data_IF_859008997670
#
_entry.id   IF_859008997670
#
_cell.length_a   1.000
_cell.length_b   1.000
_cell.length_c   1.000
_cell.angle_alpha   90.00
_cell.angle_beta   90.00
_cell.angle_gamma   90.00
#
_symmetry.space_group_name_H-M   'P 1'
#
loop_
_entity.id
_entity.type
_entity.pdbx_description
1 polymer ?
#
# COMPACT_ATOMS: atom_id res chain seq x y z
N UNK A 1 15.21 15.09 -11.38
CA UNK A 1 15.48 15.57 -9.86
C UNK A 1 16.08 15.01 -9.20
N UNK A 2 16.07 13.80 -8.45
CA UNK A 2 16.98 13.04 -7.78
C UNK A 2 18.41 13.90 -7.60
N UNK A 3 19.30 13.73 -8.87
CA UNK A 3 20.58 14.48 -9.23
C UNK A 3 20.79 15.77 -8.84
N UNK A 4 19.59 16.56 -8.52
CA UNK A 4 19.72 18.29 -8.60
C UNK A 4 19.65 18.03 -6.81
N UNK A 5 18.55 17.18 -6.36
CA UNK A 5 18.16 17.09 -4.68
C UNK A 5 19.75 16.36 -3.64
N UNK A 6 20.32 15.95 -4.78
CA UNK A 6 21.96 15.63 -4.49
C UNK A 6 22.93 16.68 -3.67
N UNK A 7 23.10 17.95 -4.73
CA UNK A 7 23.79 18.43 -5.05
C UNK A 7 23.15 19.39 -3.54
N UNK A 8 21.79 19.76 -3.31
CA UNK A 8 21.20 20.09 -2.56
C UNK A 8 21.20 19.62 -0.83
N UNK A 9 21.75 18.20 -0.93
CA UNK A 9 21.59 17.74 0.22
C UNK A 9 23.63 18.16 0.48
N UNK A 10 24.08 17.62 -0.46
CA UNK A 10 25.98 18.07 -0.77
C UNK A 10 26.30 19.31 -0.05
N UNK A 11 25.10 20.39 -0.53
CA UNK A 11 25.40 22.16 -0.40
C UNK A 11 25.12 22.31 1.17
N UNK A 12 23.59 21.16 1.51
CA UNK A 12 23.48 21.17 3.15
C UNK A 12 24.48 20.98 4.13
N UNK A 13 25.12 20.02 3.71
CA UNK A 13 26.42 19.42 4.43
C UNK A 13 27.77 20.14 4.41
N UNK A 14 27.74 21.42 3.35
CA UNK A 14 28.57 22.14 2.97
C UNK A 14 28.26 23.37 4.30
N UNK A 15 27.72 23.75 4.53
CA UNK A 15 26.90 25.29 5.18
C UNK A 15 26.57 25.08 6.27
N UNK A 16 26.86 24.19 6.56
CA UNK A 16 26.87 24.51 8.54
C UNK A 16 27.87 25.04 9.41
N UNK A 17 28.79 25.41 8.15
CA UNK A 17 29.36 26.49 9.26
C UNK A 17 29.45 27.31 9.51
N UNK A 18 29.29 27.89 10.93
CA UNK A 18 29.09 29.20 11.34
C UNK A 18 27.39 30.05 11.09
N UNK A 19 26.27 29.81 11.60
CA UNK A 19 26.08 30.89 12.55
C UNK A 19 25.77 30.30 13.87
N UNK A 20 26.03 31.44 14.95
CA UNK A 20 25.35 30.97 16.25
C UNK A 20 23.92 32.09 16.18
N UNK A 21 22.71 31.74 16.33
CA UNK A 21 21.65 32.10 16.35
C UNK A 21 20.85 32.56 14.93
N UNK A 22 20.84 31.83 13.87
CA UNK A 22 20.29 31.91 12.41
C UNK A 22 19.48 30.50 12.69
N UNK A 23 17.99 30.60 11.89
CA UNK A 23 17.06 29.53 11.69
C UNK A 23 18.43 28.65 10.70
N UNK A 24 18.26 27.34 11.00
CA UNK A 24 18.93 26.48 10.33
C UNK A 24 18.04 25.97 8.72
N UNK A 25 16.80 26.72 8.81
CA UNK A 25 15.51 26.12 7.76
C UNK A 25 15.58 27.37 6.73
N UNK A 26 16.16 28.50 6.32
CA UNK A 26 15.87 29.57 5.42
C UNK A 26 15.44 29.43 4.52
N UNK A 27 14.46 29.41 3.74
CA UNK A 27 13.69 29.14 2.45
C UNK A 27 14.80 29.73 1.16
N UNK A 28 15.24 30.60 1.13
CA UNK A 28 16.31 31.12 0.11
C UNK A 28 17.00 29.89 0.05
N UNK A 29 17.82 29.16 0.77
CA UNK A 29 18.75 28.00 0.18
C UNK A 29 18.20 27.25 -0.35
N UNK A 30 16.72 26.80 -0.62
CA UNK A 30 16.48 25.68 -2.18
C UNK A 30 16.00 26.44 -2.67
N UNK A 31 16.01 27.41 -3.10
CA UNK A 31 15.47 28.34 -4.27
C UNK A 31 16.60 27.96 -5.49
N UNK A 32 17.64 28.04 -5.40
CA UNK A 32 18.45 27.64 -6.81
C UNK A 32 18.44 26.11 -6.81
N UNK A 33 18.01 25.40 -5.57
CA UNK A 33 18.21 23.85 -6.39
C UNK A 33 16.70 23.02 -6.74
N UNK A 34 15.70 23.82 -6.53
CA UNK A 34 14.21 23.40 -6.76
C UNK A 34 14.25 23.74 -8.44
N UNK A 35 13.07 22.84 -9.35
CA UNK A 35 12.71 23.61 -10.35
C UNK A 35 12.11 25.06 -10.43
N UNK A 36 12.34 25.98 -11.56
CA UNK A 36 12.19 27.11 -11.31
C UNK A 36 10.53 27.38 -11.62
N UNK A 37 10.21 26.55 -12.02
CA UNK A 37 8.52 26.84 -11.36
C UNK A 37 7.50 26.09 -10.56
N UNK A 38 8.60 25.84 -9.40
CA UNK A 38 7.76 25.56 -8.55
C UNK A 38 7.91 26.36 -7.56
N UNK A 39 7.21 26.58 -6.15
CA UNK A 39 6.75 27.15 -4.87
C UNK A 39 7.14 26.22 -3.79
N UNK A 40 7.84 26.94 -2.90
CA UNK A 40 8.53 26.32 -1.53
C UNK A 40 6.98 27.16 -0.56
N UNK A 41 6.32 25.97 -0.06
CA UNK A 41 5.08 26.34 0.57
C UNK A 41 5.47 26.34 2.42
N UNK A 42 6.92 25.57 2.61
CA UNK A 42 7.09 26.08 4.17
C UNK A 42 8.56 25.63 3.82
N UNK A 43 9.44 25.97 4.97
CA UNK A 43 10.53 25.59 5.51
C UNK A 43 10.34 25.98 7.08
N UNK A 44 10.48 24.74 7.94
CA UNK A 44 10.02 25.19 9.01
C UNK A 44 11.49 24.67 9.57
N UNK A 45 12.15 25.19 10.62
CA UNK A 45 13.02 24.61 12.14
C UNK A 45 12.42 23.63 12.39
N UNK A 46 12.94 22.28 12.97
CA UNK A 46 12.34 21.09 13.30
C UNK A 46 13.59 20.95 14.53
N UNK A 47 12.79 21.01 16.23
CA UNK A 47 13.80 20.57 17.22
C UNK A 47 14.04 19.39 17.46
N UNK A 48 14.59 19.17 18.34
CA UNK A 48 15.09 17.39 18.49
C UNK A 48 13.61 17.00 19.32
N UNK A 49 13.45 15.95 19.17
CA UNK A 49 12.20 14.78 20.10
C UNK A 49 10.82 15.42 19.83
N UNK A 50 11.32 16.58 18.72
CA UNK A 50 9.30 17.06 18.26
C UNK A 50 9.13 17.00 17.35
N UNK A 51 7.35 17.06 16.93
CA UNK A 51 6.39 16.50 15.87
C UNK A 51 6.09 16.77 14.39
N UNK A 52 6.11 16.32 13.28
CA UNK A 52 5.56 17.64 12.43
C UNK A 52 4.96 17.07 11.55
N UNK A 53 4.34 17.42 11.01
CA UNK A 53 3.43 16.87 9.35
C UNK A 53 2.87 18.20 9.19
N UNK A 54 2.63 18.03 7.53
CA UNK A 54 1.96 19.26 7.23
C UNK A 54 0.50 19.16 6.68
N UNK A 55 -0.05 19.64 5.62
CA UNK A 55 -1.75 19.76 5.26
C UNK A 55 -1.54 18.22 4.79
N UNK A 56 -0.89 17.56 3.89
CA UNK A 56 -1.11 16.26 3.34
C UNK A 56 -0.70 15.03 4.06
N UNK A 57 -0.17 15.38 5.71
CA UNK A 57 0.47 14.11 6.39
C UNK A 57 -0.83 13.47 6.34
N UNK A 58 -0.37 12.13 6.24
CA UNK A 58 -1.30 10.83 7.08
C UNK A 58 -1.54 11.15 8.35
N UNK A 59 -0.77 11.22 8.84
CA UNK A 59 -0.17 11.46 10.48
C UNK A 59 1.26 12.10 10.61
N UNK A 60 1.13 12.64 11.68
CA UNK A 60 2.60 13.70 11.96
C UNK A 60 4.01 12.75 12.44
N UNK A 61 4.65 12.70 11.85
CA UNK A 61 6.18 11.92 12.57
C UNK A 61 6.58 12.70 13.94
N UNK A 62 7.10 11.76 14.86
CA UNK A 62 7.09 12.20 16.28
C UNK A 62 8.53 11.93 16.88
N UNK A 63 9.09 12.05 17.56
CA UNK A 63 10.68 11.84 17.86
C UNK A 63 11.64 12.18 16.75
N UNK A 64 11.39 13.52 16.04
CA UNK A 64 12.12 13.77 14.93
C UNK A 64 13.24 14.51 15.71
N UNK A 65 14.25 14.32 15.08
CA UNK A 65 15.70 14.98 15.51
C UNK A 65 15.62 16.31 15.07
N UNK A 66 16.62 17.08 15.45
CA UNK A 66 16.42 18.21 14.94
C UNK A 66 16.63 18.48 13.62
N UNK A 67 16.51 19.59 13.18
CA UNK A 67 16.67 19.66 11.05
C UNK A 67 15.46 20.49 10.75
N UNK A 68 15.37 20.32 9.41
CA UNK A 68 14.59 22.05 8.37
C UNK A 68 13.95 20.78 7.62
N UNK A 69 12.27 21.40 7.85
CA UNK A 69 11.07 20.35 7.15
C UNK A 69 10.89 21.78 6.08
N UNK A 70 10.50 20.94 4.63
CA UNK A 70 10.47 21.69 3.40
C UNK A 70 9.27 21.38 2.75
N UNK A 71 8.15 21.84 2.45
CA UNK A 71 7.19 22.02 1.34
C UNK A 71 7.58 22.32 0.11
N UNK A 72 7.62 21.57 -1.24
CA UNK A 72 7.38 22.04 -2.73
C UNK A 72 6.26 21.79 -2.71
N UNK A 73 5.82 22.64 -3.68
CA UNK A 73 4.58 22.20 -4.86
C UNK A 73 5.73 22.45 -6.05
N UNK A 74 5.14 21.36 -7.12
CA UNK A 74 5.65 21.37 -8.28
C UNK A 74 4.51 20.78 -9.52
N UNK A 75 4.80 22.02 -10.39
CA UNK A 75 3.83 22.12 -11.57
C UNK A 75 4.46 21.09 -11.88
N UNK A 76 3.46 19.35 -12.88
CA UNK A 76 4.02 18.75 -13.63
C UNK A 76 3.64 18.58 -14.76
N UNK A 77 1.98 18.53 -14.91
CA UNK A 77 1.30 19.29 -17.11
C UNK A 77 0.12 19.63 -16.96
N UNK A 78 -0.25 20.64 -17.48
CA UNK A 78 -1.28 21.07 -17.78
C UNK A 78 -1.97 21.62 -16.91
N UNK A 79 -3.01 21.31 -15.80
CA UNK A 79 -3.15 21.68 -14.58
C UNK A 79 -3.61 20.45 -13.31
N UNK A 80 -1.80 19.72 -13.40
CA UNK A 80 -1.65 19.41 -12.25
C UNK A 80 -0.45 19.53 -11.93
N UNK A 81 -0.04 19.40 -10.30
CA UNK A 81 0.71 19.05 -9.66
C UNK A 81 1.38 18.35 -8.87
N UNK A 82 2.37 17.69 -8.28
CA UNK A 82 2.40 17.37 -7.64
C UNK A 82 3.14 18.08 -6.25
N UNK A 83 2.71 17.85 -4.71
CA UNK A 83 3.41 17.85 -3.36
C UNK A 83 4.88 17.44 -3.07
N UNK A 84 5.74 17.86 -2.80
CA UNK A 84 7.25 17.04 -2.47
C UNK A 84 7.29 17.44 -1.07
N UNK A 85 7.71 16.53 -0.26
CA UNK A 85 8.05 16.96 0.95
C UNK A 85 9.20 16.52 1.42
N UNK A 86 10.43 17.23 1.96
CA UNK A 86 11.89 17.13 2.15
C UNK A 86 12.49 17.38 4.06
N UNK A 87 12.79 16.32 4.60
CA UNK A 87 12.90 16.37 5.82
C UNK A 87 15.05 16.07 5.75
N UNK A 88 15.57 17.48 6.36
CA UNK A 88 17.14 17.57 5.83
C UNK A 88 17.36 17.90 7.84
N UNK A 89 18.23 16.67 8.41
CA UNK A 89 18.47 16.45 9.97
C UNK A 89 19.27 17.88 10.11
N UNK A 90 19.84 18.03 11.20
CA UNK A 90 21.09 18.73 11.43
C UNK A 90 21.95 17.99 11.48
N UNK A 91 23.21 18.59 10.86
CA UNK A 91 24.63 18.02 10.26
C UNK A 91 25.08 16.76 11.89
N UNK A 92 24.94 17.30 12.63
CA UNK A 92 25.16 16.26 14.06
C UNK A 92 24.11 15.06 13.89
N UNK A 93 23.01 15.23 13.10
CA UNK A 93 22.72 13.89 12.70
C UNK A 93 22.69 13.39 11.63
N UNK A 94 23.40 13.88 10.71
CA UNK A 94 23.40 13.40 9.23
C UNK A 94 24.20 12.18 9.27
N UNK A 95 23.97 11.34 8.63
CA UNK A 95 24.25 10.23 8.27
C UNK A 95 24.96 9.73 6.84
N UNK A 96 25.10 10.63 6.39
CA UNK A 96 25.37 10.72 4.73
C UNK A 96 24.65 9.25 3.72
N UNK A 97 22.97 8.91 3.99
CA UNK A 97 22.16 8.10 3.06
C UNK A 97 20.67 8.72 2.51
N UNK A 98 20.43 9.16 1.70
CA UNK A 98 18.74 9.45 1.33
C UNK A 98 18.29 8.55 1.09
N UNK A 99 16.82 8.76 1.69
CA UNK A 99 15.54 8.25 1.73
C UNK A 99 14.22 8.86 0.57
N UNK A 100 13.63 7.95 -0.10
CA UNK A 100 12.77 8.59 -1.03
C UNK A 100 11.21 7.75 -0.43
N UNK A 101 10.38 7.85 -0.36
CA UNK A 101 9.35 7.32 0.26
C UNK A 101 7.93 7.32 -0.59
N UNK A 102 7.18 6.36 -0.32
CA UNK A 102 5.92 6.16 -1.66
C UNK A 102 4.74 6.20 -0.67
N UNK A 103 3.67 6.39 -1.60
CA UNK A 103 2.58 6.64 -0.79
C UNK A 103 1.95 4.98 -0.68
N UNK A 104 0.84 5.18 0.04
CA UNK A 104 -0.58 3.73 0.10
C UNK A 104 -1.38 3.81 -0.91
N UNK A 105 -2.17 3.17 -1.28
CA UNK A 105 -3.28 2.78 -1.66
C UNK A 105 -3.54 4.12 -3.38
N UNK A 106 -4.83 4.56 -3.41
CA UNK A 106 -4.92 5.85 -4.19
C UNK A 106 -4.80 7.18 -3.89
N UNK A 107 -4.07 7.30 -2.53
CA UNK A 107 -3.90 8.51 -1.96
C UNK A 107 -2.73 9.39 -2.21
N UNK A 108 -3.34 10.63 -2.04
CA UNK A 108 -1.88 11.61 -1.98
C UNK A 108 -1.19 12.61 -0.71
N UNK A 109 -0.70 11.39 -0.23
CA UNK A 109 -0.25 11.87 1.21
C UNK A 109 1.12 12.19 1.38
N UNK A 110 1.77 12.66 2.12
CA UNK A 110 2.69 12.64 2.49
C UNK A 110 3.51 11.98 3.60
N UNK A 111 3.83 10.25 3.65
CA UNK A 111 4.79 10.06 4.66
C UNK A 111 5.64 9.90 5.29
N UNK A 112 5.21 11.52 6.30
CA UNK A 112 6.64 12.33 7.28
C UNK A 112 7.31 11.19 7.79
N UNK A 113 6.77 10.32 8.20
CA UNK A 113 7.67 9.27 9.58
C UNK A 113 8.55 8.28 9.22
N UNK A 114 8.75 8.24 7.58
CA UNK A 114 9.70 7.66 6.66
C UNK A 114 11.18 8.47 6.01
N UNK A 115 10.74 9.87 6.45
CA UNK A 115 11.61 10.53 5.42
C UNK A 115 12.89 11.02 6.70
N UNK A 116 14.08 10.85 6.20
CA UNK A 116 15.13 11.32 6.63
C UNK A 116 16.32 10.89 5.35
N UNK A 117 17.57 11.96 4.93
CA UNK A 117 18.25 12.08 3.70
C UNK A 117 19.91 11.84 3.94
N UNK A 118 21.10 11.94 3.28
CA UNK A 118 21.91 12.25 2.81
C UNK A 118 22.82 11.39 1.28
N UNK A 119 24.07 10.67 1.14
CA UNK A 119 25.17 11.21 -0.07
C UNK A 119 24.76 9.63 -0.71
N UNK A 120 24.52 8.31 -0.79
CA UNK A 120 23.84 7.06 -1.30
C UNK A 120 22.27 7.15 -1.42
N UNK A 121 21.66 6.93 -2.52
CA UNK A 121 20.13 6.94 -2.61
C UNK A 121 19.26 5.54 -2.37
N UNK A 122 18.60 5.72 -1.54
CA UNK A 122 17.60 4.41 -1.42
C UNK A 122 16.14 4.98 -1.35
N UNK A 123 15.25 3.92 -1.47
CA UNK A 123 14.14 3.81 -2.25
C UNK A 123 13.51 2.58 -0.81
N UNK A 124 12.52 3.47 0.01
CA UNK A 124 11.87 2.03 0.72
C UNK A 124 9.57 2.82 0.44
N UNK A 125 9.19 1.57 0.31
CA UNK A 125 7.87 1.59 -0.01
C UNK A 125 7.16 0.17 0.41
N UNK A 126 5.77 0.17 0.90
CA UNK A 126 5.24 -0.58 0.58
C UNK A 126 3.59 -0.57 -0.20
N UNK A 127 3.03 -1.80 -0.09
CA UNK A 127 1.99 -1.48 -1.31
C UNK A 127 2.00 -0.94 -2.31
N UNK A 128 1.73 0.62 -2.51
CA UNK A 128 1.47 1.05 -3.51
C UNK A 128 2.77 1.92 -3.31
N UNK A 129 3.64 2.38 -2.70
CA UNK A 129 4.84 2.26 -2.13
C UNK A 129 5.76 1.40 -3.52
N UNK A 130 5.48 -0.16 -2.81
CA UNK A 130 6.33 -0.99 -3.34
C UNK A 130 5.81 -0.97 -4.75
N UNK A 131 5.36 -0.94 -5.65
CA UNK A 131 4.70 -0.56 -6.89
C UNK A 131 5.87 0.52 -7.34
N UNK A 132 5.25 1.79 -6.56
CA UNK A 132 6.34 3.17 -7.39
C UNK A 132 7.78 2.29 -7.11
N UNK A 133 8.40 1.76 -5.86
CA UNK A 133 9.65 1.57 -5.99
C UNK A 133 9.97 0.19 -7.02
N UNK A 134 9.04 -1.13 -7.64
CA UNK A 134 9.36 -1.64 -8.45
C UNK A 134 9.60 -0.58 -10.12
N UNK A 135 8.35 0.21 -10.44
CA UNK A 135 8.62 1.62 -11.11
C UNK A 135 9.68 2.03 -11.05
N UNK A 136 10.67 2.33 -10.40
CA UNK A 136 11.81 3.45 -10.51
C UNK A 136 13.23 1.78 -10.86
N UNK A 137 13.14 0.71 -10.08
CA UNK A 137 13.94 -0.17 -10.30
C UNK A 137 13.96 -0.58 -11.83
N UNK A 138 12.69 -0.06 -12.38
CA UNK A 138 11.92 -1.10 -14.54
C UNK A 138 12.56 0.56 -14.78
N UNK A 139 12.26 1.62 -14.66
CA UNK A 139 12.13 2.64 -15.61
C UNK A 139 13.42 3.98 -15.28
N UNK A 140 14.05 3.86 -14.28
CA UNK A 140 14.91 4.75 -13.80
C UNK A 140 16.02 4.60 -12.41
N UNK A 141 16.62 2.94 -13.20
CA UNK A 141 17.52 2.36 -12.28
C UNK A 141 18.62 3.26 -11.78
N UNK A 142 19.09 4.16 -12.24
CA UNK A 142 19.91 4.99 -11.85
C UNK A 142 19.43 5.88 -10.64
N UNK A 143 18.00 5.85 -10.46
CA UNK A 143 17.49 7.11 -9.12
C UNK A 143 18.15 6.36 -7.28
N UNK A 144 18.48 5.24 -7.70
CA UNK A 144 18.45 4.53 -6.44
C UNK A 144 19.79 3.66 -6.71
N UNK A 145 20.71 3.96 -5.60
CA UNK A 145 21.55 2.76 -5.38
C UNK A 145 20.75 1.34 -4.27
N UNK A 146 19.89 1.48 -3.47
CA UNK A 146 18.65 0.19 -3.45
C UNK A 146 17.88 0.49 -3.09
N UNK A 147 17.09 -0.31 -3.39
CA UNK A 147 15.43 -0.27 -2.83
C UNK A 147 15.45 -1.50 -2.09
N UNK A 148 14.17 -1.12 -0.72
CA UNK A 148 13.60 -2.22 0.14
C UNK A 148 11.60 -2.11 -0.60
N UNK A 149 11.80 -2.44 -1.22
CA UNK A 149 10.56 -2.88 -1.94
C UNK A 149 9.20 -3.85 -1.03
N UNK A 150 8.34 -3.67 -0.14
CA UNK A 150 7.40 -4.95 0.33
C UNK A 150 6.27 -4.50 -0.34
N UNK A 151 5.38 -5.41 -0.38
CA UNK A 151 4.29 -5.93 -0.65
C UNK A 151 3.60 -4.88 -2.00
N UNK A 152 4.23 -5.55 -2.57
CA UNK A 152 4.30 -4.16 -4.15
C UNK A 152 2.65 -4.54 -4.83
N UNK A 153 2.11 -3.37 -5.04
CA UNK A 153 0.39 -3.42 -5.78
C UNK A 153 1.13 -3.33 -7.13
N UNK A 154 2.04 -4.08 -7.77
CA UNK A 154 2.10 -3.53 -9.11
C UNK A 154 1.97 -4.35 -9.98
N UNK A 155 1.08 -5.17 -10.15
CA UNK A 155 -0.21 -5.39 -11.33
C UNK A 155 -1.65 -4.77 -11.15
N UNK A 156 -1.66 -3.38 -10.69
CA UNK A 156 -2.92 -2.73 -10.96
C UNK A 156 -3.62 -2.82 -11.68
N UNK A 157 -3.71 -3.25 -12.70
CA UNK A 157 -4.60 -3.85 -13.77
C UNK A 157 -5.76 -4.78 -13.38
N UNK A 158 -4.81 -6.15 -12.81
CA UNK A 158 -5.48 -7.23 -11.87
C UNK A 158 -6.40 -7.08 -10.76
N UNK A 159 -5.09 -6.31 -9.67
CA UNK A 159 -5.70 -6.30 -8.63
C UNK A 159 -6.56 -5.01 -8.24
N UNK A 160 -7.03 -3.97 -8.98
CA UNK A 160 -8.10 -3.33 -9.33
C UNK A 160 -9.24 -3.97 -9.65
N UNK A 161 -9.18 -5.16 -10.72
CA UNK A 161 -10.30 -5.80 -10.51
C UNK A 161 -10.25 -6.94 -9.54
N UNK A 162 -9.34 -7.23 -9.14
CA UNK A 162 -9.54 -8.39 -8.16
C UNK A 162 -9.88 -7.81 -6.76
N UNK A 163 -9.89 -6.46 -6.16
CA UNK A 163 -10.32 -5.49 -5.60
C UNK A 163 -11.92 -5.73 -5.79
N UNK A 164 -12.32 -5.39 -6.78
CA UNK A 164 -13.71 -5.00 -7.08
C UNK A 164 -14.25 -6.60 -6.84
N UNK A 165 -13.94 -7.30 -7.73
CA UNK A 165 -14.69 -8.88 -7.92
C UNK A 165 -14.61 -10.02 -6.90
N UNK A 166 -13.23 -10.35 -6.15
CA UNK A 166 -12.76 -11.12 -5.65
C UNK A 166 -14.16 -11.53 -3.96
N UNK A 167 -14.69 -10.40 -4.08
CA UNK A 167 -15.81 -10.74 -2.73
C UNK A 167 -16.68 -10.68 -3.13
N UNK A 168 -17.37 -10.51 -4.31
CA UNK A 168 -18.85 -10.27 -4.99
C UNK A 168 -19.10 -11.94 -4.46
N UNK A 169 -18.61 -12.88 -4.98
CA UNK A 169 -19.20 -14.34 -4.22
C UNK A 169 -19.51 -14.33 -3.18
N UNK A 170 -19.08 -13.94 -2.18
CA UNK A 170 -19.85 -13.68 -0.51
C UNK A 170 -20.67 -13.07 -0.29
N UNK A 171 -21.30 -12.08 -1.52
CA UNK A 171 -22.22 -11.07 -1.28
C UNK A 171 -23.67 -11.54 -1.96
N UNK A 172 -24.86 -11.25 -1.58
CA UNK A 172 -25.17 -10.24 -0.49
C UNK A 172 -25.19 -11.02 0.58
N UNK A 173 -24.86 -10.24 1.76
CA UNK A 173 -24.81 -10.66 3.33
C UNK A 173 -26.13 -11.21 4.05
N UNK A 174 -27.44 -11.33 3.24
CA UNK A 174 -28.93 -12.13 3.25
C UNK A 174 -28.28 -12.75 2.40
N UNK A 175 -27.45 -13.66 1.84
CA UNK A 175 -27.58 -14.62 0.98
C UNK A 175 -27.06 -16.24 1.88
N UNK A 176 -27.62 -17.27 1.20
CA UNK A 176 -27.34 -18.73 2.49
C UNK A 176 -25.95 -18.82 2.02
N UNK A 177 -25.26 -18.39 1.50
CA UNK A 177 -23.78 -18.54 0.92
C UNK A 177 -23.06 -17.85 1.59
N UNK A 178 -23.55 -16.79 2.38
CA UNK A 178 -22.34 -15.60 2.91
C UNK A 178 -21.62 -16.26 4.17
N UNK A 179 -20.45 -16.30 4.03
CA UNK A 179 -19.45 -16.68 5.03
C UNK A 179 -19.14 -15.04 6.25
N UNK A 180 -20.15 -15.24 7.14
CA UNK A 180 -19.90 -13.91 8.36
C UNK A 180 -18.56 -14.13 9.04
N UNK A 181 -18.42 -13.16 9.86
CA UNK A 181 -16.80 -12.74 10.62
C UNK A 181 -16.98 -14.15 11.68
N UNK A 182 -17.59 -14.37 11.64
CA UNK A 182 -17.51 -15.52 13.24
C UNK A 182 -17.33 -16.80 12.55
N UNK A 183 -17.62 -16.99 11.21
CA UNK A 183 -16.85 -17.86 10.49
C UNK A 183 -15.45 -18.15 9.44
N UNK A 184 -15.82 -16.62 9.11
CA UNK A 184 -14.31 -16.62 8.72
C UNK A 184 -13.08 -17.04 9.78
N UNK A 185 -13.65 -16.12 11.07
CA UNK A 185 -12.43 -16.50 12.38
C UNK A 185 -12.41 -18.24 12.54
N UNK A 186 -13.20 -19.15 12.61
CA UNK A 186 -13.10 -20.87 12.51
C UNK A 186 -12.67 -21.23 11.30
N UNK A 187 -12.59 -20.56 10.36
CA UNK A 187 -11.71 -20.88 8.49
C UNK A 187 -10.62 -20.91 8.87
N UNK A 188 -10.22 -18.98 9.16
CA UNK A 188 -8.95 -19.03 9.79
C UNK A 188 -7.90 -20.16 10.93
N UNK A 189 -8.91 -20.44 11.70
CA UNK A 189 -8.34 -21.13 12.74
C UNK A 189 -7.86 -22.72 12.62
N UNK A 190 -9.20 -23.19 11.85
CA UNK A 190 -8.79 -24.22 11.06
C UNK A 190 -7.78 -24.86 10.03
N UNK A 191 -7.49 -23.36 9.45
CA UNK A 191 -6.10 -23.66 8.17
C UNK A 191 -5.30 -23.33 9.11
N UNK A 192 -5.18 -22.49 10.29
CA UNK A 192 -3.93 -22.58 11.13
C UNK A 192 -3.54 -24.00 11.46
N UNK A 193 -4.89 -24.54 12.26
CA UNK A 193 -4.51 -25.72 12.61
C UNK A 193 -4.31 -26.53 11.74
N UNK A 194 -4.47 -26.59 10.30
CA UNK A 194 -3.96 -27.97 9.70
C UNK A 194 -2.28 -27.38 9.12
N UNK A 195 -2.52 -26.46 8.83
CA UNK A 195 -0.87 -25.59 8.03
C UNK A 195 0.00 -25.62 9.09
N UNK A 196 0.12 -25.02 10.18
CA UNK A 196 1.43 -24.66 11.11
C UNK A 196 1.51 -25.85 11.12
N UNK A 197 1.58 -27.37 11.28
CA UNK A 197 2.30 -28.53 12.10
C UNK A 197 3.43 -28.55 10.83
N UNK A 198 2.95 -28.37 9.43
CA UNK A 198 3.53 -28.50 7.98
C UNK A 198 5.24 -28.36 8.17
N UNK A 199 5.31 -27.22 8.34
CA UNK A 199 6.76 -26.39 8.65
C UNK A 199 7.46 -27.38 9.94
N UNK A 200 7.07 -27.97 10.70
CA UNK A 200 7.71 -28.62 11.65
C UNK A 200 7.69 -27.92 13.24
N UNK A 201 7.42 -26.73 13.16
CA UNK A 201 7.19 -25.88 14.30
C UNK A 201 5.35 -25.79 14.32
N UNK A 202 5.12 -25.28 15.63
CA UNK A 202 3.52 -25.20 15.92
C UNK A 202 3.99 -23.55 16.99
N UNK A 203 3.43 -22.69 16.15
CA UNK A 203 3.27 -21.52 16.93
C UNK A 203 2.43 -20.15 16.29
N UNK A 204 1.67 -21.07 15.99
CA UNK A 204 0.14 -20.24 14.93
C UNK A 204 0.47 -19.15 13.70
N UNK A 205 1.49 -19.82 13.01
CA UNK A 205 2.10 -19.09 11.53
C UNK A 205 1.94 -20.17 10.53
N UNK A 206 1.48 -19.93 9.98
CA UNK A 206 1.65 -20.78 8.52
C UNK A 206 3.18 -20.47 7.58
N UNK A 207 3.57 -20.60 7.70
CA UNK A 207 5.37 -20.81 7.52
C UNK A 207 5.49 -20.89 5.42
N UNK A 208 4.72 -21.94 5.28
CA UNK A 208 4.51 -22.24 4.06
C UNK A 208 3.30 -22.59 3.65
N UNK A 209 2.85 -21.28 3.26
CA UNK A 209 1.16 -21.12 2.66
C UNK A 209 0.71 -22.44 1.53
N UNK A 210 2.06 -21.70 0.47
CA UNK A 210 1.92 -22.32 -0.49
C UNK A 210 1.97 -24.29 -0.85
N UNK A 211 2.78 -24.66 0.26
CA UNK A 211 2.67 -25.88 0.69
C UNK A 211 1.61 -26.93 1.65
N UNK A 212 0.48 -26.10 1.78
CA UNK A 212 -0.23 -26.19 2.80
C UNK A 212 -1.05 -27.10 2.06
N UNK A 213 -1.12 -28.48 2.71
CA UNK A 213 -2.42 -29.46 2.73
C UNK A 213 -3.56 -29.39 3.29
N UNK A 214 -4.68 -27.88 3.12
CA UNK A 214 -5.75 -27.97 3.61
C UNK A 214 -6.63 -28.78 2.92
N UNK A 215 -7.23 -29.25 3.49
CA UNK A 215 -8.53 -30.28 3.82
C UNK A 215 -9.72 -29.40 4.12
N UNK A 216 -10.27 -28.40 3.21
CA UNK A 216 -11.42 -27.58 3.70
C UNK A 216 -12.89 -28.61 4.31
N UNK A 217 -13.13 -29.44 4.04
CA UNK A 217 -14.24 -30.30 3.78
C UNK A 217 -13.90 -30.67 5.75
N UNK A 218 -13.44 -30.75 6.32
CA UNK A 218 -13.26 -30.77 8.18
C UNK A 218 -14.68 -29.55 8.79
N UNK A 219 -14.83 -28.61 8.03
CA UNK A 219 -15.25 -27.58 8.03
C UNK A 219 -17.04 -27.91 7.53
N UNK A 220 -16.84 -28.92 6.69
CA UNK A 220 -18.95 -28.93 6.42
C UNK A 220 -19.19 -29.01 7.54
N UNK A 221 -20.61 -28.90 7.85
CA UNK A 221 -21.79 -29.05 9.28
C UNK A 221 -22.24 -30.15 8.84
N UNK A 222 -21.88 -30.77 10.00
CA UNK A 222 -22.73 -32.20 9.93
C UNK A 222 -24.31 -32.30 10.63
N UNK A 223 -25.13 -32.94 10.53
CA UNK A 223 -26.44 -32.60 10.57
C UNK A 223 -26.55 -32.37 12.21
N UNK A 224 -25.93 -32.45 12.90
CA UNK A 224 -26.06 -31.82 14.76
C UNK A 224 -25.17 -30.64 14.48
N UNK A 225 -23.93 -30.48 13.79
CA UNK A 225 -23.34 -29.17 14.45
C UNK A 225 -24.53 -28.01 14.24
N UNK A 226 -23.38 -26.93 15.24
CA UNK A 226 -23.76 -25.14 15.58
C UNK A 226 -23.32 -25.18 13.89
N UNK A 227 -24.02 -23.79 13.78
CA UNK A 227 -24.10 -23.26 12.02
C UNK A 227 -23.03 -22.00 12.38
N UNK A 228 -22.16 -21.91 13.91
CA UNK A 228 -21.40 -20.90 14.21
C UNK A 228 -20.09 -21.13 14.36
N UNK A 229 -19.05 -22.83 13.42
CA UNK A 229 -18.04 -22.64 13.14
C UNK A 229 -17.76 -24.21 12.17
N UNK A 230 -18.49 -24.23 11.18
CA UNK A 230 -18.76 -25.00 10.52
C UNK A 230 -19.92 -24.49 9.41
N UNK A 231 -19.29 -24.96 7.67
CA UNK A 231 -20.11 -23.99 6.85
C UNK A 231 -20.78 -25.02 6.65
N UNK A 232 -22.11 -24.50 5.99
CA UNK A 232 -22.95 -25.22 5.05
C UNK A 232 -22.58 -25.20 4.00
N UNK A 233 -23.44 -26.16 2.61
CA UNK A 233 -22.59 -26.66 1.49
C UNK A 233 -22.76 -25.12 0.30
N UNK A 234 -23.73 -24.08 0.77
CA UNK A 234 -23.61 -23.05 0.10
C UNK A 234 -22.27 -22.06 0.42
N UNK A 235 -22.24 -21.84 1.76
CA UNK A 235 -20.67 -21.60 1.96
C UNK A 235 -19.64 -22.01 1.39
N UNK A 236 -19.74 -23.26 1.46
CA UNK A 236 -18.26 -24.16 1.16
C UNK A 236 -18.19 -23.94 -0.35
N UNK A 237 -18.97 -23.55 -0.92
CA UNK A 237 -18.64 -22.93 -2.66
C UNK A 237 -18.33 -21.62 -2.48
N UNK A 238 -18.39 -21.08 -1.82
CA UNK A 238 -17.91 -19.63 -1.60
C UNK A 238 -16.44 -19.33 -0.98
N UNK A 239 -16.19 -20.31 0.28
CA UNK A 239 -15.11 -20.46 0.31
C UNK A 239 -13.93 -21.59 -0.84
N UNK A 240 -14.51 -22.12 -1.37
CA UNK A 240 -13.63 -22.38 -2.52
C UNK A 240 -13.15 -21.52 -3.58
N UNK A 241 -14.14 -20.79 -3.82
CA UNK A 241 -14.00 -19.58 -4.58
C UNK A 241 -12.97 -18.51 -3.94
N UNK A 242 -13.34 -18.32 -2.69
CA UNK A 242 -12.31 -17.23 -1.99
C UNK A 242 -10.96 -17.61 -1.91
N UNK A 243 -10.87 -19.11 -1.87
CA UNK A 243 -9.28 -19.82 -1.57
C UNK A 243 -8.59 -20.03 -3.38
N UNK A 244 -9.45 -20.22 -3.82
CA UNK A 244 -8.44 -20.44 -5.06
C UNK A 244 -7.84 -18.85 -5.98
N UNK A 245 -7.53 -18.99 -7.26
CA UNK A 245 -7.40 -17.99 -8.37
C UNK A 245 -8.69 -17.75 -8.62
N UNK A 246 -8.51 -16.28 -8.58
CA UNK A 246 -9.82 -15.73 -9.82
C UNK A 246 -9.87 -15.48 -11.21
N UNK A 247 -10.53 -16.80 -11.56
CA UNK A 247 -10.39 -16.73 -13.00
C UNK A 247 -11.93 -16.27 -13.77
N UNK A 248 -11.70 -16.01 -15.33
CA UNK A 248 -13.24 -15.31 -15.48
C UNK A 248 -13.70 -16.25 -16.34
N UNK A 249 -15.00 -15.91 -16.50
CA UNK A 249 -15.93 -16.86 -17.63
C UNK A 249 -15.22 -18.06 -18.65
N UNK A 250 -14.09 -17.55 -18.81
CA UNK A 250 -13.31 -18.45 -19.93
C UNK A 250 -11.96 -19.38 -19.01
N UNK A 251 -12.34 -19.56 -17.73
CA UNK A 251 -10.91 -19.80 -16.66
C UNK A 251 -9.75 -19.16 -17.36
N UNK A 252 -9.90 -17.78 -17.86
CA UNK A 252 -8.01 -17.37 -18.08
C UNK A 252 -8.23 -16.52 -16.51
N UNK A 253 -6.86 -16.31 -16.13
CA UNK A 253 -6.36 -16.38 -14.41
C UNK A 253 -6.52 -14.67 -14.94
N UNK A 254 -6.81 -14.36 -13.62
CA UNK A 254 -7.07 -12.70 -13.71
C UNK A 254 -5.89 -12.71 -12.18
N UNK A 255 -6.36 -13.17 -10.91
CA UNK A 255 -5.46 -12.91 -9.65
C UNK A 255 -4.93 -13.98 -9.11
N UNK A 256 -3.85 -14.10 -8.28
CA UNK A 256 -3.65 -15.73 -7.08
C UNK A 256 -4.88 -14.95 -6.41
N UNK A 257 -5.10 -16.12 -5.57
CA UNK A 257 -5.63 -15.96 -4.29
C UNK A 257 -4.86 -16.01 -3.03
N UNK A 258 -5.41 -15.33 -1.98
CA UNK A 258 -4.56 -14.49 -1.14
C UNK A 258 -3.70 -15.93 -0.37
N UNK A 259 -2.59 -16.19 -0.01
CA UNK A 259 -1.83 -17.03 0.53
C UNK A 259 -2.56 -17.62 1.87
N UNK A 260 -2.55 -19.04 2.02
CA UNK A 260 -3.10 -19.53 3.43
C UNK A 260 -2.08 -19.10 4.36
N UNK A 261 -3.15 -18.92 5.87
CA UNK A 261 -2.72 -18.19 6.59
C UNK A 261 -2.62 -16.56 6.82
N UNK A 262 -3.48 -15.94 5.79
CA UNK A 262 -3.53 -14.69 5.75
C UNK A 262 -5.28 -14.46 6.41
N UNK A 263 -5.68 -13.50 7.18
CA UNK A 263 -6.70 -13.76 7.44
C UNK A 263 -8.26 -13.79 6.51
N UNK A 264 -8.75 -14.66 6.43
CA UNK A 264 -10.14 -14.93 6.01
C UNK A 264 -10.91 -13.42 5.55
N UNK A 265 -11.19 -12.78 7.21
CA UNK A 265 -11.95 -12.02 7.47
C UNK A 265 -11.40 -10.53 6.63
N UNK A 266 -10.16 -10.68 6.39
CA UNK A 266 -9.69 -9.67 5.99
C UNK A 266 -9.77 -8.96 4.63
N UNK A 267 -9.99 -9.90 3.74
CA UNK A 267 -10.13 -9.62 2.47
C UNK A 267 -11.78 -10.59 1.50
N UNK A 268 -12.50 -10.84 2.43
CA UNK A 268 -13.52 -11.63 1.85
C UNK A 268 -14.45 -11.07 2.73
N UNK A 269 -14.42 -10.39 4.09
CA UNK A 269 -15.21 -9.45 4.98
C UNK A 269 -16.38 -9.79 5.41
N UNK A 270 -16.78 -9.02 6.02
CA UNK A 270 -18.59 -8.76 6.50
C UNK A 270 -19.31 -7.56 5.82
N UNK A 271 -18.37 -7.17 4.79
CA UNK A 271 -18.95 -5.78 4.20
C UNK A 271 -20.05 -6.36 3.12
N UNK A 272 -20.92 -5.31 3.54
CA UNK A 272 -22.15 -5.20 2.23
C UNK A 272 -22.08 -4.38 1.41
N UNK A 273 -20.58 -4.62 0.69
CA UNK A 273 -20.48 -3.73 -0.73
C UNK A 273 -18.76 -4.01 -0.97
N UNK A 274 -18.23 -4.30 -1.85
CA UNK A 274 -16.95 -4.44 -2.36
C UNK A 274 -16.13 -3.21 -2.24
N UNK A 275 -15.07 -3.05 -2.03
CA UNK A 275 -13.88 -1.98 -1.72
C UNK A 275 -13.91 -1.29 -2.75
N UNK A 276 -13.90 0.06 -1.91
CA UNK A 276 -14.36 1.33 -2.42
C UNK A 276 -12.81 1.98 -3.20
N UNK A 277 -12.04 1.52 -3.53
CA UNK A 277 -10.70 1.43 -3.81
C UNK A 277 -11.05 0.50 -5.74
N UNK A 278 -11.53 -0.60 -5.14
CA UNK A 278 -11.95 -1.44 -6.53
C UNK A 278 -13.15 -0.72 -7.22
N UNK A 279 -14.07 -0.46 -6.67
CA UNK A 279 -15.45 -0.05 -7.58
C UNK A 279 -14.99 1.09 -8.26
N UNK A 280 -14.42 2.46 -7.49
CA UNK A 280 -13.37 3.90 -7.68
C UNK A 280 -12.28 3.16 -9.06
N UNK A 281 -12.03 2.58 -8.88
CA UNK A 281 -11.17 1.94 -10.12
C UNK A 281 -11.69 1.83 -11.04
N UNK A 282 -12.74 0.89 -10.96
CA UNK A 282 -13.87 0.28 -12.16
C UNK A 282 -14.10 1.90 -13.00
N UNK A 283 -14.96 2.65 -11.85
CA UNK A 283 -15.48 4.10 -12.28
C UNK A 283 -14.22 4.92 -13.08
N UNK A 284 -13.31 5.03 -12.59
CA UNK A 284 -12.64 6.06 -13.20
C UNK A 284 -11.80 5.83 -14.19
N UNK A 285 -11.15 4.87 -13.94
CA UNK A 285 -9.68 4.26 -14.64
C UNK A 285 -10.31 3.86 -16.00
N UNK A 286 -11.23 2.41 -15.82
CA UNK A 286 -12.23 1.43 -16.55
C UNK A 286 -13.35 2.38 -17.59
N UNK A 287 -14.03 2.74 -16.84
CA UNK A 287 -15.10 3.38 -17.57
C UNK A 287 -15.02 4.86 -17.85
N UNK A 288 -14.30 5.15 -16.99
CA UNK A 288 -13.68 6.60 -17.56
C UNK A 288 -15.48 7.54 -17.37
N UNK A 289 -16.01 7.65 -16.24
CA UNK A 289 -17.20 8.34 -15.91
C UNK A 289 -17.92 9.07 -14.69
N UNK A 290 -18.24 9.86 -14.89
CA UNK A 290 -18.78 10.64 -14.02
C UNK A 290 -20.00 10.20 -13.19
N UNK A 291 -20.67 9.38 -14.11
CA UNK A 291 -22.34 8.50 -13.54
C UNK A 291 -21.12 7.66 -12.18
N UNK A 292 -22.60 7.78 -11.00
CA UNK A 292 -21.73 6.74 -9.95
C UNK A 292 -21.92 5.30 -10.41
N UNK A 293 -20.22 4.73 -10.43
CA UNK A 293 -20.56 3.10 -11.06
C UNK A 293 -21.62 2.20 -9.81
N UNK A 294 -22.23 1.39 -10.31
CA UNK A 294 -22.49 0.38 -8.91
C UNK A 294 -22.01 -0.89 -9.06
N UNK A 295 -21.48 -1.60 -7.93
CA UNK A 295 -20.70 -2.96 -8.51
C UNK A 295 -21.70 -3.87 -8.57
N UNK A 296 -23.44 -3.81 -8.59
CA UNK A 296 -23.91 -4.96 -8.92
C UNK A 296 -23.86 -4.97 -10.22
N UNK A 297 -23.14 -4.01 -10.77
CA UNK A 297 -23.10 -4.11 -12.58
C UNK A 297 -21.97 -4.87 -12.89
N UNK A 298 -21.12 -4.85 -12.13
CA UNK A 298 -19.63 -6.08 -12.53
C UNK A 298 -19.99 -7.23 -13.20
N UNK A 299 -19.17 -7.20 -14.58
CA UNK A 299 -19.13 -8.51 -14.76
C UNK A 299 -17.88 -8.84 -15.91
N UNK A 300 -18.12 -10.16 -16.46
CA UNK A 300 -16.47 -10.26 -16.71
C UNK A 300 -16.30 -9.62 -18.22
N UNK A 301 -17.45 -9.31 -18.77
CA UNK A 301 -17.13 -8.74 -20.51
C UNK A 301 -16.13 -7.19 -19.82
N UNK A 302 -16.13 -6.90 -18.62
CA UNK A 302 -14.96 -5.56 -18.34
C UNK A 302 -13.84 -6.06 -18.40
N UNK A 303 -13.13 -7.10 -18.01
CA UNK A 303 -12.01 -7.29 -18.05
C UNK A 303 -11.82 -7.92 -19.70
N UNK A 304 -12.44 -8.02 -20.47
CA UNK A 304 -12.56 -8.16 -21.88
C UNK A 304 -11.17 -7.03 -22.42
N UNK A 305 -11.22 -5.87 -21.71
CA UNK A 305 -10.04 -4.27 -22.29
C UNK A 305 -8.92 -4.97 -22.00
N UNK A 306 -8.64 -6.35 -21.85
CA UNK A 306 -7.14 -6.62 -21.04
C UNK A 306 -6.78 -8.01 -21.74
N UNK A 307 -7.41 -8.77 -22.46
CA UNK A 307 -7.24 -9.77 -22.90
C UNK A 307 -6.40 -9.45 -24.64
#
# INVERSE_FOLDING_TARGET
>A
MAARLFQLAAFWAITGLSHADASLCPSSTFADAIPSNSNITYATDITANSTFGDSHAMSNATSLPEGCAIGIEVPSSGNSSYHLALFLPSEKHWNPRFITVGNAGYAGFTAWKDIGAAKYSYYCGCSTGGRQGLKEIQMFPDDFDGAFVRAPAWWVVHLGLWTSGANLPNLPQNSSHHIFSTLASAITDEIIRQCDPQDGVIDNVVMEPYSCRFNPNTLLCSPSSNTTNYLQPAQMTTLHKALNDWVDDGQTFVFPAPALGASISSWLGNSAMPSSMGTGYIQNMLLNTTAAYHWTAFNYSMMAFWR
#
